data_IF_690374717336
#
_entry.id   IF_690374717336
#
_cell.length_a   1.000
_cell.length_b   1.000
_cell.length_c   1.000
_cell.angle_alpha   90.00
_cell.angle_beta   90.00
_cell.angle_gamma   90.00
#
_symmetry.space_group_name_H-M   'P 1'
#
loop_
_entity.id
_entity.type
_entity.pdbx_description
1 polymer ?
#
# COMPACT_ATOMS: atom_id res chain seq x y z
N UNK A 1 -66.20 0.61 17.02
CA UNK A 1 -64.99 0.93 17.33
C UNK A 1 -64.38 1.52 18.77
N UNK A 2 -63.90 0.28 19.16
CA UNK A 2 -62.94 0.64 20.48
C UNK A 2 -62.39 2.11 20.69
N UNK A 3 -62.72 2.75 21.41
CA UNK A 3 -61.72 4.15 22.07
C UNK A 3 -60.13 3.48 22.33
N UNK A 4 -59.28 3.82 22.17
CA UNK A 4 -57.99 3.39 22.64
C UNK A 4 -57.78 4.66 23.86
N UNK A 5 -57.77 3.84 24.88
CA UNK A 5 -57.58 4.78 25.94
C UNK A 5 -56.72 5.34 26.51
N UNK A 6 -56.18 6.71 27.28
CA UNK A 6 -55.38 7.69 26.52
C UNK A 6 -53.96 7.03 27.54
N UNK A 7 -53.77 6.41 28.23
CA UNK A 7 -52.46 5.02 28.79
C UNK A 7 -52.14 4.59 27.71
N UNK A 8 -52.69 3.53 26.69
CA UNK A 8 -52.51 2.96 25.42
C UNK A 8 -52.09 4.48 24.31
N UNK A 9 -52.24 5.42 24.31
CA UNK A 9 -52.11 6.68 23.27
C UNK A 9 -50.34 6.87 23.85
N UNK A 10 -50.50 7.23 25.42
CA UNK A 10 -49.02 7.57 25.99
C UNK A 10 -47.92 6.45 25.81
N UNK A 11 -48.29 5.15 25.89
CA UNK A 11 -47.18 4.06 25.70
C UNK A 11 -46.91 4.17 24.14
N UNK A 12 -48.11 4.22 23.23
CA UNK A 12 -47.81 3.95 21.53
C UNK A 12 -46.65 5.53 20.71
N UNK A 13 -47.11 6.61 21.75
CA UNK A 13 -46.23 7.69 21.41
C UNK A 13 -45.02 7.90 22.43
N UNK A 14 -45.00 6.92 23.70
CA UNK A 14 -43.52 6.52 24.56
C UNK A 14 -42.63 5.73 23.77
N UNK A 15 -43.17 4.69 22.91
CA UNK A 15 -42.71 4.04 22.19
C UNK A 15 -42.17 4.18 20.91
N UNK A 16 -42.71 5.42 19.97
CA UNK A 16 -42.92 5.90 18.73
C UNK A 16 -41.04 6.85 19.36
N UNK A 17 -40.95 7.50 20.92
CA UNK A 17 -40.19 8.58 21.34
C UNK A 17 -39.44 8.09 21.64
N UNK A 18 -38.85 6.94 21.87
CA UNK A 18 -38.21 5.47 22.38
C UNK A 18 -37.39 5.35 21.09
N UNK A 19 -38.19 5.15 20.16
CA UNK A 19 -37.55 4.89 18.71
C UNK A 19 -36.84 6.07 17.91
N UNK A 20 -37.38 7.45 18.18
CA UNK A 20 -36.74 8.04 17.92
C UNK A 20 -35.50 9.23 18.31
N UNK A 21 -34.90 8.51 19.47
CA UNK A 21 -33.48 9.05 19.88
C UNK A 21 -32.92 8.72 18.88
N UNK A 22 -32.45 9.49 17.70
CA UNK A 22 -31.49 9.91 16.72
C UNK A 22 -30.23 10.88 17.78
N UNK A 23 -29.25 9.40 17.86
CA UNK A 23 -28.04 10.07 18.41
C UNK A 23 -27.57 10.15 17.74
N UNK A 24 -27.22 11.43 17.32
CA UNK A 24 -26.39 11.60 16.63
C UNK A 24 -24.77 11.53 16.74
N UNK A 25 -24.15 10.69 16.16
CA UNK A 25 -22.58 10.52 16.52
C UNK A 25 -21.86 11.50 16.62
N UNK A 26 -20.45 11.12 17.42
CA UNK A 26 -19.68 12.51 16.79
C UNK A 26 -19.06 12.92 15.52
N UNK A 27 -19.32 13.32 14.93
CA UNK A 27 -18.06 14.17 13.97
C UNK A 27 -16.76 14.56 13.56
N UNK A 28 -16.29 14.25 12.58
CA UNK A 28 -14.89 14.52 12.26
C UNK A 28 -15.11 15.98 11.12
N UNK A 29 -13.60 16.45 11.13
CA UNK A 29 -13.27 17.08 10.12
C UNK A 29 -11.44 17.15 9.95
N UNK A 30 -11.38 16.66 8.43
CA UNK A 30 -10.17 16.75 8.37
C UNK A 30 -9.58 17.14 7.20
N UNK A 31 -8.43 18.14 7.20
CA UNK A 31 -7.78 18.21 5.83
C UNK A 31 -6.11 17.89 6.11
N UNK A 32 -5.61 17.62 4.94
CA UNK A 32 -4.16 17.02 4.56
C UNK A 32 -3.86 18.03 3.90
N UNK A 33 -2.53 18.48 4.08
CA UNK A 33 -1.71 19.12 3.44
C UNK A 33 -0.71 18.64 2.67
N UNK A 34 -0.36 18.15 1.74
CA UNK A 34 1.03 17.70 1.60
C UNK A 34 1.81 18.74 0.39
N UNK A 35 3.09 18.69 0.43
CA UNK A 35 3.78 19.61 -0.82
C UNK A 35 4.96 18.83 -0.84
N UNK A 36 5.27 18.59 -2.43
CA UNK A 36 6.35 17.30 -2.61
C UNK A 36 7.45 18.38 -3.57
N UNK A 37 8.56 18.41 -3.27
CA UNK A 37 9.82 19.06 -4.03
C UNK A 37 10.09 18.31 -5.13
N UNK A 38 10.00 18.86 -6.03
CA UNK A 38 10.32 18.16 -7.70
C UNK A 38 11.46 18.49 -8.25
N UNK A 39 12.85 18.76 -7.85
CA UNK A 39 14.19 18.87 -8.83
C UNK A 39 13.47 19.17 -10.01
N UNK A 40 14.31 19.76 -10.76
CA UNK A 40 13.92 19.94 -12.13
C UNK A 40 12.64 20.49 -12.77
N UNK A 41 11.56 20.07 -11.86
CA UNK A 41 10.39 20.85 -12.11
C UNK A 41 9.77 21.86 -11.94
N UNK A 42 10.41 22.72 -11.40
CA UNK A 42 9.61 24.13 -10.90
C UNK A 42 9.29 23.63 -9.70
N UNK A 43 7.76 24.42 -9.72
CA UNK A 43 7.35 24.97 -7.96
C UNK A 43 7.08 23.31 -7.63
N UNK A 44 7.11 23.38 -6.28
CA UNK A 44 6.33 21.88 -5.67
C UNK A 44 5.12 21.60 -5.65
N UNK A 45 5.06 20.43 -6.28
CA UNK A 45 3.46 20.34 -6.17
C UNK A 45 2.89 20.11 -4.73
N UNK A 46 1.49 20.84 -4.38
CA UNK A 46 0.95 21.05 -3.48
C UNK A 46 -0.56 20.26 -3.95
N UNK A 47 -1.25 19.52 -2.59
CA UNK A 47 -2.36 18.80 -2.42
C UNK A 47 -3.01 19.07 -1.07
N UNK A 48 -4.28 19.27 -1.48
CA UNK A 48 -5.05 19.62 -0.14
C UNK A 48 -6.13 18.78 -0.50
N UNK A 49 -6.30 17.64 0.80
CA UNK A 49 -7.43 17.00 0.37
C UNK A 49 -8.82 17.06 2.14
N UNK A 50 -9.86 17.11 1.82
CA UNK A 50 -10.91 17.41 3.23
C UNK A 50 -11.43 16.11 2.88
N UNK A 51 -11.61 15.73 4.64
CA UNK A 51 -12.69 14.62 4.82
C UNK A 51 -13.54 15.26 5.73
N UNK A 52 -14.85 14.60 5.56
CA UNK A 52 -15.51 15.22 6.95
C UNK A 52 -16.33 13.65 7.17
N UNK A 53 -15.70 12.92 8.44
CA UNK A 53 -15.87 12.21 8.86
C UNK A 53 -14.39 11.14 8.06
N UNK A 54 -15.06 9.86 7.38
CA UNK A 54 -13.75 9.01 6.47
C UNK A 54 -13.78 9.56 4.71
N UNK A 55 -14.95 10.61 4.43
CA UNK A 55 -15.53 11.01 3.55
C UNK A 55 -14.45 11.69 3.00
N UNK A 56 -14.51 11.43 2.04
CA UNK A 56 -13.27 12.88 1.23
C UNK A 56 -14.32 13.82 0.26
N UNK A 57 -14.35 14.81 0.81
CA UNK A 57 -15.65 15.96 0.23
C UNK A 57 -14.80 16.66 -0.39
N UNK A 58 -13.79 17.32 -0.41
CA UNK A 58 -12.87 18.42 -1.55
C UNK A 58 -11.13 17.94 -1.32
N UNK A 59 -11.00 18.36 -3.13
CA UNK A 59 -9.42 17.89 -3.39
C UNK A 59 -9.28 19.45 -3.84
N UNK A 60 -8.01 19.55 -3.98
CA UNK A 60 -7.32 20.53 -4.50
C UNK A 60 -5.86 19.73 -4.86
N UNK A 61 -5.60 20.49 -6.33
CA UNK A 61 -4.26 19.65 -6.76
C UNK A 61 -3.70 21.01 -7.72
N UNK A 62 -2.60 21.12 -7.09
CA UNK A 62 -1.54 22.96 -7.94
C UNK A 62 -1.18 22.02 -9.23
N UNK A 63 -0.83 21.08 -9.29
CA UNK A 63 -0.32 20.65 -11.12
C UNK A 63 -2.29 20.10 -11.95
N UNK A 64 -3.07 20.23 -11.61
CA UNK A 64 -4.25 20.79 -12.32
C UNK A 64 -4.02 21.76 -13.01
N UNK A 65 -4.50 21.30 -14.51
CA UNK A 65 -4.58 22.32 -15.96
C UNK A 65 -5.14 23.61 -15.52
N UNK A 66 -6.13 23.38 -14.76
CA UNK A 66 -6.98 24.54 -13.79
C UNK A 66 -7.19 24.50 -12.44
N UNK A 67 -5.93 24.94 -11.66
CA UNK A 67 -6.27 24.76 -10.10
C UNK A 67 -7.32 25.33 -9.20
N UNK A 68 -7.88 24.70 -9.03
CA UNK A 68 -9.24 25.02 -8.16
C UNK A 68 -9.51 23.54 -7.31
N UNK A 69 -10.17 24.18 -5.90
CA UNK A 69 -11.05 23.18 -5.05
C UNK A 69 -11.92 22.49 -5.60
N UNK A 70 -12.16 21.10 -5.79
CA UNK A 70 -13.13 20.30 -6.43
C UNK A 70 -13.88 19.76 -5.35
N UNK A 71 -14.89 19.53 -6.03
CA UNK A 71 -16.14 18.14 -5.32
C UNK A 71 -15.50 16.75 -5.02
N UNK A 72 -15.60 16.28 -4.17
CA UNK A 72 -15.43 14.88 -4.26
C UNK A 72 -16.94 14.19 -3.77
N UNK A 73 -17.64 14.91 -3.52
CA UNK A 73 -18.60 13.98 -2.79
C UNK A 73 -19.91 14.99 -3.67
N UNK A 74 -21.27 14.36 -3.66
CA UNK A 74 -22.32 15.25 -4.34
C UNK A 74 -22.92 16.31 -3.60
N UNK A 75 -23.16 15.89 -2.23
CA UNK A 75 -23.47 16.86 -0.94
C UNK A 75 -23.16 18.04 -1.27
N UNK A 76 -21.76 18.23 -1.54
CA UNK A 76 -20.68 19.53 -1.64
C UNK A 76 -21.35 20.06 -2.91
N UNK A 77 -21.60 19.54 -4.33
CA UNK A 77 -21.53 20.48 -5.37
C UNK A 77 -23.12 21.18 -5.39
N UNK A 78 -23.30 21.02 -4.42
CA UNK A 78 -24.94 22.54 -3.76
C UNK A 78 -24.23 23.75 -3.71
N UNK A 79 -22.92 24.06 -3.08
CA UNK A 79 -22.32 24.83 -2.79
C UNK A 79 -22.45 26.05 -3.97
N UNK A 80 -22.58 27.13 -3.68
CA UNK A 80 -21.85 28.15 -4.95
C UNK A 80 -20.65 29.16 -5.48
N UNK A 81 -20.68 29.68 -6.47
CA UNK A 81 -19.12 29.43 -6.81
C UNK A 81 -18.80 30.57 -5.59
N UNK A 82 -19.04 31.35 -4.65
CA UNK A 82 -18.01 32.18 -3.95
C UNK A 82 -17.27 31.16 -2.71
N UNK A 83 -18.22 30.14 -2.46
CA UNK A 83 -17.33 29.02 -1.83
C UNK A 83 -16.47 28.22 -2.12
N UNK A 84 -16.50 27.97 -3.85
CA UNK A 84 -15.57 27.39 -4.26
C UNK A 84 -13.99 28.27 -4.56
N UNK A 85 -14.36 29.69 -5.06
CA UNK A 85 -13.35 30.78 -5.23
C UNK A 85 -12.84 31.24 -3.81
N UNK A 86 -13.75 31.17 -2.89
CA UNK A 86 -12.56 31.45 -1.95
C UNK A 86 -11.67 30.44 -1.10
N UNK A 87 -12.51 29.01 -1.34
CA UNK A 87 -11.37 27.58 -0.82
C UNK A 87 -10.71 27.76 -1.72
N UNK A 88 -10.41 28.14 -2.96
CA UNK A 88 -9.45 27.92 -3.57
C UNK A 88 -8.58 29.19 -3.48
N UNK A 89 -9.12 30.05 -3.65
CA UNK A 89 -7.62 31.40 -2.70
C UNK A 89 -7.34 31.04 -1.56
N UNK A 90 -8.25 30.46 -0.58
CA UNK A 90 -7.29 29.75 0.81
C UNK A 90 -6.18 29.07 0.40
N UNK A 91 -6.36 27.75 -0.27
CA UNK A 91 -5.59 26.41 -0.84
C UNK A 91 -4.39 26.94 -1.49
N UNK A 92 -4.77 28.06 -2.50
CA UNK A 92 -3.59 28.67 -3.04
C UNK A 92 -2.73 29.66 -2.19
N UNK A 93 -3.13 30.23 -1.05
CA UNK A 93 -2.52 30.99 0.36
C UNK A 93 -1.37 30.44 0.64
N UNK A 94 -2.48 29.02 1.22
CA UNK A 94 -1.62 28.25 2.17
C UNK A 94 -0.24 27.20 1.22
N UNK A 95 -0.49 27.39 0.12
CA UNK A 95 0.57 27.19 -1.01
C UNK A 95 1.71 27.49 -0.67
N UNK A 96 2.31 28.24 0.12
CA UNK A 96 3.47 28.90 -0.08
C UNK A 96 4.68 27.94 0.91
N UNK A 97 4.66 26.49 0.35
CA UNK A 97 5.20 25.33 0.59
C UNK A 97 6.50 25.31 0.11
N UNK A 98 6.77 26.69 -0.95
CA UNK A 98 8.01 26.54 -1.52
C UNK A 98 9.19 27.54 -0.23
N UNK A 99 8.79 28.08 0.76
CA UNK A 99 10.12 28.48 1.41
C UNK A 99 9.65 27.77 2.54
N UNK A 100 8.69 26.81 2.93
CA UNK A 100 8.45 25.70 4.00
C UNK A 100 9.73 24.85 3.52
N UNK A 101 9.85 24.49 2.40
CA UNK A 101 10.55 23.36 2.11
C UNK A 101 11.86 23.69 2.05
N UNK A 102 12.14 25.13 1.25
CA UNK A 102 13.45 25.78 1.12
C UNK A 102 14.14 25.94 2.95
N UNK A 103 13.35 25.93 3.26
CA UNK A 103 14.03 26.55 4.81
C UNK A 103 14.40 24.98 5.27
N UNK A 104 13.30 24.11 5.53
CA UNK A 104 13.46 22.84 5.73
C UNK A 104 14.57 21.63 5.84
N UNK A 105 14.75 21.93 4.01
CA UNK A 105 16.08 21.81 3.34
C UNK A 105 17.46 21.91 4.05
N UNK A 106 16.80 23.55 4.42
CA UNK A 106 18.15 24.41 4.55
C UNK A 106 19.02 23.69 6.10
N UNK A 107 17.87 23.94 7.06
CA UNK A 107 17.59 23.14 8.68
C UNK A 107 18.43 21.72 8.27
N UNK A 108 18.20 20.66 7.31
CA UNK A 108 18.70 19.49 7.25
C UNK A 108 19.99 19.18 6.52
N UNK A 109 20.58 20.66 6.00
CA UNK A 109 21.43 20.00 5.07
C UNK A 109 21.39 19.15 3.81
N UNK A 110 19.88 19.08 2.99
CA UNK A 110 19.66 18.29 2.25
C UNK A 110 20.07 19.10 0.92
N UNK A 111 20.51 18.56 -0.45
CA UNK A 111 21.38 18.47 -1.56
C UNK A 111 19.84 18.77 -2.52
N UNK A 112 20.11 19.15 -3.36
CA UNK A 112 19.02 19.42 -4.44
C UNK A 112 18.76 18.27 -5.38
N UNK A 113 18.61 17.33 -4.57
CA UNK A 113 18.39 15.35 -5.52
C UNK A 113 17.38 15.43 -6.51
N UNK A 114 18.59 15.26 -7.49
CA UNK A 114 17.75 14.74 -8.72
C UNK A 114 17.37 13.61 -8.46
N UNK A 115 15.91 12.84 -8.77
CA UNK A 115 15.92 11.64 -8.58
C UNK A 115 16.50 10.98 -10.04
N UNK A 116 17.18 10.09 -9.36
CA UNK A 116 18.02 9.36 -10.97
C UNK A 116 17.43 9.39 -12.35
N UNK A 117 17.71 10.36 -13.39
CA UNK A 117 17.22 10.07 -14.39
C UNK A 117 17.32 8.60 -14.81
N UNK A 118 16.03 7.81 -15.76
CA UNK A 118 16.25 6.57 -16.14
C UNK A 118 17.70 6.71 -17.42
N UNK A 119 18.84 6.83 -17.00
CA UNK A 119 19.86 7.17 -17.89
C UNK A 119 20.14 5.48 -18.52
N UNK A 120 20.50 5.38 -20.13
CA UNK A 120 20.47 4.74 -20.56
C UNK A 120 21.27 2.86 -20.16
N UNK A 121 21.99 3.28 -19.17
CA UNK A 121 22.84 2.37 -17.53
C UNK A 121 21.46 1.58 -17.26
N UNK A 122 20.58 2.63 -16.60
CA UNK A 122 19.47 1.87 -16.10
C UNK A 122 18.49 1.41 -17.23
N UNK A 123 18.28 1.86 -17.97
CA UNK A 123 17.50 0.94 -19.03
C UNK A 123 18.25 -0.30 -19.62
N UNK A 124 19.54 0.12 -19.73
CA UNK A 124 20.34 -1.58 -20.02
C UNK A 124 20.47 -3.00 -19.07
N UNK A 125 20.03 -2.33 -17.85
CA UNK A 125 19.91 -3.27 -17.05
C UNK A 125 19.03 -3.73 -16.72
N UNK A 126 17.76 -3.11 -16.52
CA UNK A 126 16.43 -3.69 -16.90
C UNK A 126 16.26 -4.55 -18.26
N UNK A 127 16.76 -4.14 -19.83
CA UNK A 127 16.83 -4.89 -20.63
C UNK A 127 17.64 -6.30 -20.70
N UNK A 128 18.75 -5.92 -19.76
CA UNK A 128 19.85 -7.19 -19.63
C UNK A 128 18.86 -8.27 -19.09
N UNK A 129 18.30 -7.61 -17.69
CA UNK A 129 17.48 -8.80 -17.03
C UNK A 129 16.79 -9.43 -17.51
N UNK A 130 15.56 -8.44 -18.62
CA UNK A 130 14.86 -9.65 -19.45
C UNK A 130 15.11 -10.33 -20.09
N UNK A 131 16.18 -10.01 -20.69
CA UNK A 131 17.19 -11.11 -22.25
C UNK A 131 17.68 -12.17 -21.48
N UNK A 132 18.07 -12.11 -19.83
CA UNK A 132 18.30 -13.18 -19.13
C UNK A 132 17.65 -14.33 -18.96
N UNK A 133 16.36 -13.89 -18.68
CA UNK A 133 15.30 -14.47 -18.13
C UNK A 133 14.79 -15.28 -19.22
N UNK A 134 14.60 -14.71 -20.05
CA UNK A 134 13.85 -15.10 -21.50
C UNK A 134 14.78 -16.30 -21.60
N UNK A 135 16.56 -15.73 -21.81
CA UNK A 135 17.37 -16.83 -22.26
C UNK A 135 17.74 -18.36 -21.48
N UNK A 136 17.54 -18.03 -20.34
CA UNK A 136 17.79 -18.95 -19.13
C UNK A 136 16.87 -19.73 -18.96
N UNK A 137 15.75 -19.64 -19.72
CA UNK A 137 14.32 -21.00 -19.80
C UNK A 137 15.22 -22.22 -20.76
N UNK A 138 15.32 -21.65 -21.84
CA UNK A 138 15.55 -22.52 -22.99
C UNK A 138 16.83 -23.46 -22.71
N UNK A 139 18.08 -22.72 -21.79
CA UNK A 139 18.97 -24.04 -21.33
C UNK A 139 18.30 -25.03 -20.59
N UNK A 140 17.49 -24.75 -19.54
CA UNK A 140 17.37 -25.62 -18.44
C UNK A 140 16.01 -26.36 -19.12
N UNK A 141 15.24 -25.95 -20.22
CA UNK A 141 14.72 -27.25 -21.01
C UNK A 141 15.52 -28.16 -21.56
N UNK A 142 16.24 -27.56 -22.58
CA UNK A 142 17.32 -28.64 -23.16
C UNK A 142 17.90 -30.27 -22.98
N UNK A 143 18.42 -29.92 -21.18
CA UNK A 143 18.76 -30.96 -20.78
C UNK A 143 18.16 -32.39 -20.15
N UNK A 144 17.25 -31.66 -19.67
CA UNK A 144 16.07 -32.72 -19.51
C UNK A 144 15.06 -33.75 -20.62
N UNK A 145 15.67 -33.50 -21.76
CA UNK A 145 15.08 -34.97 -22.68
C UNK A 145 15.98 -35.96 -23.14
N UNK A 146 17.72 -35.52 -22.28
CA UNK A 146 18.62 -36.34 -22.65
C UNK A 146 18.55 -37.59 -21.50
N UNK A 147 17.95 -37.86 -20.85
CA UNK A 147 17.85 -39.21 -19.83
C UNK A 147 16.80 -39.91 -19.49
N UNK A 148 16.09 -40.04 -20.74
CA UNK A 148 14.99 -40.89 -21.18
C UNK A 148 14.82 -41.55 -21.92
N UNK A 149 15.97 -41.81 -23.05
CA UNK A 149 15.05 -42.31 -23.98
C UNK A 149 16.17 -43.75 -24.43
N UNK A 150 16.55 -44.31 -23.18
CA UNK A 150 17.39 -45.91 -23.82
C UNK A 150 16.55 -46.60 -22.45
N UNK A 151 16.16 -47.60 -23.26
CA UNK A 151 15.47 -48.86 -22.51
C UNK A 151 16.43 -49.75 -22.80
N UNK A 152 16.73 -51.23 -21.84
CA UNK A 152 17.26 -52.43 -21.73
C UNK A 152 17.69 -52.90 -20.54
N UNK A 153 16.47 -53.58 -20.16
CA UNK A 153 16.40 -55.17 -19.67
C UNK A 153 17.32 -55.90 -19.07
N UNK A 154 17.40 -56.50 -17.89
CA UNK A 154 18.15 -58.12 -18.01
C UNK A 154 17.88 -57.95 -16.35
N UNK A 155 17.57 -58.64 -15.48
CA UNK A 155 18.25 -59.98 -14.39
C UNK A 155 17.36 -59.57 -13.18
N UNK A 156 16.58 -60.29 -13.14
CA UNK A 156 16.11 -61.51 -11.50
C UNK A 156 16.99 -61.93 -11.10
N UNK A 157 17.27 -61.79 -9.70
CA UNK A 157 18.01 -62.93 -8.61
C UNK A 157 17.57 -62.02 -7.47
N UNK A 158 16.23 -63.19 -6.99
CA UNK A 158 16.69 -63.95 -5.49
C UNK A 158 16.59 -62.67 -4.35
N UNK A 159 15.55 -62.61 -3.80
CA UNK A 159 15.32 -62.55 -2.54
C UNK A 159 16.20 -63.09 -1.45
N UNK A 160 16.41 -62.74 -0.41
CA UNK A 160 16.80 -63.23 1.31
C UNK A 160 16.71 -62.49 2.28
N UNK A 161 15.94 -62.46 2.81
CA UNK A 161 16.21 -61.77 4.35
C UNK A 161 16.67 -62.47 5.18
N UNK A 162 17.87 -61.82 5.61
CA UNK A 162 18.54 -62.98 6.93
C UNK A 162 19.41 -61.79 7.69
N UNK A 163 19.27 -61.62 9.07
CA UNK A 163 19.73 -61.52 10.44
C UNK A 163 20.80 -60.48 10.47
N UNK A 164 20.24 -59.87 11.59
CA UNK A 164 21.14 -59.65 12.77
C UNK A 164 22.53 -59.69 12.65
N UNK A 165 23.28 -59.17 13.74
CA UNK A 165 24.26 -59.40 15.30
C UNK A 165 25.12 -58.50 15.22
N UNK A 166 24.91 -58.38 16.31
CA UNK A 166 25.71 -57.79 17.48
C UNK A 166 27.14 -56.48 17.55
N UNK A 167 26.91 -55.87 18.12
CA UNK A 167 27.17 -54.62 18.86
C UNK A 167 28.54 -55.63 19.97
N UNK A 168 30.09 -55.23 19.47
CA UNK A 168 30.94 -55.87 20.76
C UNK A 168 31.99 -55.55 20.82
N UNK A 169 32.14 -54.79 21.83
CA UNK A 169 33.16 -53.46 22.20
C UNK A 169 34.96 -54.43 21.70
N UNK A 170 36.07 -53.59 22.23
CA UNK A 170 36.97 -53.77 23.06
C UNK A 170 38.05 -52.72 22.76
N UNK A 171 39.16 -52.61 22.83
CA UNK A 171 40.03 -52.06 24.59
C UNK A 171 40.20 -50.94 24.54
N UNK A 172 40.68 -50.51 25.75
CA UNK A 172 41.77 -49.03 26.24
C UNK A 172 43.45 -49.53 26.17
N UNK A 173 44.28 -48.95 26.38
CA UNK A 173 45.41 -48.74 27.12
C UNK A 173 45.70 -47.51 27.15
N UNK A 174 45.68 -46.55 28.00
CA UNK A 174 46.54 -45.99 29.16
C UNK A 174 47.64 -45.99 28.50
N UNK A 175 48.19 -44.68 29.55
CA UNK A 175 49.55 -44.19 30.39
C UNK A 175 49.07 -43.04 31.40
N UNK A 176 49.63 -43.06 32.58
CA UNK A 176 49.19 -42.16 33.55
C UNK A 176 50.04 -41.55 34.15
N UNK A 177 49.47 -40.40 35.05
CA UNK A 177 49.64 -39.21 35.66
C UNK A 177 51.11 -39.13 36.55
N UNK A 178 51.40 -37.76 36.39
CA UNK A 178 52.34 -37.47 37.83
C UNK A 178 50.91 -36.43 38.16
#
# INVERSE_FOLDING_TARGET
TRVMGPRALLLLLSGVLVLTETRAGSHSLRYFSTAVSRPGFGEPRYLEVGYVDDTQFVQFDSDAPNPRMEPRARWVEQEGPEYWDRNTRNAKGNAQFRVNLNTLRGYYNQSEAEPPQPSFLTMGIIVGLVLLVVTGAVLAGAVIKMKKCSGEKGGNYIQASRSDSTQGSDVSLTVPKV
#
